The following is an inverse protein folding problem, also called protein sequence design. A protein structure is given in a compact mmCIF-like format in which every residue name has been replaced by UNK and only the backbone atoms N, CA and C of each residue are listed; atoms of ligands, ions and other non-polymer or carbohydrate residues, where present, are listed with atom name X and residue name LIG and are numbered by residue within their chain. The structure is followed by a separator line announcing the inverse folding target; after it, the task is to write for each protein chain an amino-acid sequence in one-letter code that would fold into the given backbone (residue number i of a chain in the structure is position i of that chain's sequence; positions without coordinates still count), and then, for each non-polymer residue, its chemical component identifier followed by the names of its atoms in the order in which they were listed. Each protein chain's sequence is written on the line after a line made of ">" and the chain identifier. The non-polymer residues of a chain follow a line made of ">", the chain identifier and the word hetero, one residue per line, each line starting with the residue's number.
data_IF_477016451691
#
_entry.id   IF_477016451691
#
_cell.length_a   1.000
_cell.length_b   1.000
_cell.length_c   1.000
_cell.angle_alpha   90.00
_cell.angle_beta   90.00
_cell.angle_gamma   90.00
#
_symmetry.space_group_name_H-M   'P 1'
#
loop_
_entity.id
_entity.type
_entity.pdbx_description
1 polymer ?
#
# COMPACT_ATOMS: atom_id res chain seq x y z
N UNK A 1 21.03 4.63 -0.45
CA UNK A 1 20.27 3.94 -1.33
C UNK A 1 21.29 3.23 -2.57
N UNK A 2 20.64 2.92 -3.24
CA UNK A 2 21.35 2.32 -4.59
C UNK A 2 20.42 2.25 -5.82
N UNK A 3 21.13 2.67 -7.22
CA UNK A 3 20.16 3.02 -8.10
C UNK A 3 19.86 2.02 -9.13
N UNK A 4 18.58 1.47 -9.09
CA UNK A 4 18.40 0.47 -10.59
C UNK A 4 18.63 0.74 -11.97
N UNK A 5 19.25 0.90 -13.11
CA UNK A 5 18.65 1.34 -14.13
C UNK A 5 18.41 -0.01 -15.27
N UNK A 6 16.95 0.39 -15.43
CA UNK A 6 16.46 -1.00 -15.89
C UNK A 6 15.79 0.68 -17.56
N UNK A 7 15.74 -0.70 -18.72
CA UNK A 7 15.22 -0.23 -19.75
C UNK A 7 13.89 -0.88 -19.92
N UNK A 8 12.59 0.22 -20.20
CA UNK A 8 11.81 -0.23 -20.32
C UNK A 8 10.79 0.54 -21.39
N UNK A 9 9.58 0.17 -21.62
CA UNK A 9 9.26 0.61 -23.12
C UNK A 9 8.74 2.20 -22.47
N UNK A 10 8.53 3.10 -23.91
CA UNK A 10 8.79 4.15 -23.83
C UNK A 10 7.30 4.28 -23.04
N UNK A 11 5.93 3.85 -24.05
CA UNK A 11 4.44 3.54 -23.68
C UNK A 11 4.11 2.95 -21.84
N UNK A 12 5.10 2.29 -21.41
CA UNK A 12 5.71 2.25 -20.30
C UNK A 12 5.50 3.14 -18.83
N UNK A 13 6.62 4.04 -19.38
CA UNK A 13 7.08 5.07 -19.24
C UNK A 13 6.10 6.17 -18.67
N UNK A 14 5.65 6.43 -19.80
CA UNK A 14 4.59 7.61 -19.94
C UNK A 14 3.24 6.89 -18.79
N UNK A 15 2.75 5.88 -19.43
CA UNK A 15 1.51 5.31 -18.09
C UNK A 15 2.15 5.62 -16.93
N UNK A 16 3.68 5.50 -16.31
CA UNK A 16 3.75 4.96 -14.77
C UNK A 16 3.81 6.78 -14.80
N UNK A 17 4.55 7.79 -15.35
CA UNK A 17 4.54 9.19 -15.12
C UNK A 17 3.12 9.85 -14.96
N UNK A 18 2.12 9.31 -15.89
CA UNK A 18 0.71 9.57 -15.20
C UNK A 18 0.17 8.92 -14.55
N UNK A 19 0.17 7.98 -13.95
CA UNK A 19 -0.35 7.33 -12.54
C UNK A 19 0.83 8.20 -11.50
N UNK A 20 1.48 7.94 -11.34
CA UNK A 20 2.20 9.07 -10.52
C UNK A 20 1.96 10.56 -10.61
N UNK A 21 1.82 10.99 -11.32
CA UNK A 21 1.15 12.39 -11.42
C UNK A 21 -0.18 12.30 -10.98
N UNK A 22 -1.20 11.32 -10.90
CA UNK A 22 -2.15 11.01 -10.49
C UNK A 22 -2.63 10.81 -9.33
N UNK A 23 -1.52 9.90 -8.62
CA UNK A 23 -1.20 9.84 -7.26
C UNK A 23 -0.21 10.83 -6.12
N UNK A 24 -0.05 11.70 -7.13
CA UNK A 24 0.37 13.06 -6.43
C UNK A 24 2.39 12.03 -5.91
N UNK A 25 2.80 11.14 -6.32
CA UNK A 25 4.02 10.93 -6.49
C UNK A 25 5.08 11.18 -7.53
N UNK A 26 6.34 10.87 -7.00
CA UNK A 26 7.35 11.35 -7.58
C UNK A 26 7.46 9.86 -8.48
N UNK A 27 8.21 9.58 -9.97
CA UNK A 27 7.91 8.34 -10.85
C UNK A 27 8.36 7.64 -10.05
N UNK A 28 9.59 7.81 -9.55
CA UNK A 28 10.78 6.24 -8.32
C UNK A 28 10.08 5.83 -7.26
N UNK A 29 9.25 6.76 -7.13
CA UNK A 29 8.13 6.03 -5.56
C UNK A 29 7.00 5.07 -6.41
N UNK A 30 6.62 5.41 -7.10
CA UNK A 30 5.24 4.92 -8.37
C UNK A 30 5.92 3.53 -8.62
N UNK A 31 6.85 3.50 -9.46
CA UNK A 31 7.90 1.74 -8.99
C UNK A 31 8.18 1.40 -8.13
N UNK A 32 8.62 1.87 -7.40
CA UNK A 32 8.86 1.27 -5.79
C UNK A 32 7.81 0.84 -5.15
N UNK A 33 6.45 1.44 -5.46
CA UNK A 33 5.20 1.03 -5.12
C UNK A 33 4.82 0.00 -5.52
N UNK A 34 5.00 -0.20 -6.90
CA UNK A 34 4.32 -1.01 -7.71
C UNK A 34 5.19 -2.24 -7.54
N UNK A 35 6.36 -2.10 -7.46
CA UNK A 35 7.47 -3.47 -7.15
C UNK A 35 7.12 -3.57 -6.24
N UNK A 36 6.53 -3.32 -4.92
CA UNK A 36 6.24 -4.02 -3.49
C UNK A 36 5.19 -4.75 -3.76
N UNK A 37 4.20 -4.07 -4.50
CA UNK A 37 3.10 -4.72 -4.62
C UNK A 37 3.13 -5.57 -5.43
N UNK A 38 4.24 -6.35 -6.47
CA UNK A 38 4.22 -7.43 -7.10
C UNK A 38 5.03 -8.25 -6.67
N UNK A 39 5.92 -7.87 -5.45
CA UNK A 39 6.29 -8.87 -4.44
C UNK A 39 5.39 -9.67 -3.60
N UNK A 40 4.64 -8.73 -3.15
CA UNK A 40 3.75 -9.21 -2.32
C UNK A 40 2.53 -10.16 -3.00
N UNK A 41 2.28 -9.97 -4.35
CA UNK A 41 1.17 -10.29 -4.74
C UNK A 41 2.00 -12.01 -5.41
N UNK A 42 3.28 -11.90 -5.78
CA UNK A 42 4.18 -13.05 -5.95
C UNK A 42 4.04 -14.16 -4.71
N UNK A 43 3.59 -13.79 -3.80
CA UNK A 43 3.89 -14.91 -2.49
C UNK A 43 2.57 -14.68 -2.29
N UNK A 44 1.77 -14.03 -2.50
CA UNK A 44 0.11 -14.47 -2.08
C UNK A 44 -0.66 -13.93 -3.44
N UNK A 45 -0.68 -15.20 -4.33
CA UNK A 45 -1.78 -14.82 -5.58
C UNK A 45 -3.10 -14.50 -5.21
N UNK A 46 -3.59 -15.05 -4.46
CA UNK A 46 -4.86 -14.57 -4.24
C UNK A 46 -5.65 -13.29 -3.90
N UNK A 47 -4.56 -12.59 -3.57
CA UNK A 47 -4.71 -11.38 -2.74
C UNK A 47 -4.52 -10.30 -3.63
N UNK A 48 -5.82 -9.72 -3.98
CA UNK A 48 -5.76 -8.58 -5.42
C UNK A 48 -4.95 -7.29 -5.15
N UNK A 49 -4.53 -6.87 -6.07
CA UNK A 49 -3.75 -5.70 -5.89
C UNK A 49 -4.54 -4.96 -5.13
N UNK A 50 -5.68 -4.27 -4.87
CA UNK A 50 -6.83 -3.04 -4.06
C UNK A 50 -6.36 -3.77 -2.57
N UNK A 51 -6.48 -4.97 -2.10
CA UNK A 51 -6.22 -5.42 -0.80
C UNK A 51 -5.00 -5.21 -0.49
N UNK A 52 -3.89 -5.07 -1.17
CA UNK A 52 -2.63 -5.61 -0.98
C UNK A 52 -2.32 -4.15 -0.61
N UNK A 53 -3.12 -3.05 -1.33
CA UNK A 53 -2.31 -1.57 -1.68
C UNK A 53 -2.98 -1.08 -0.24
N UNK A 54 -4.55 -1.62 0.03
CA UNK A 54 -5.20 -0.91 1.75
C UNK A 54 -4.26 -1.28 2.63
N UNK A 55 -3.94 -2.75 2.73
CA UNK A 55 -2.75 -3.56 3.56
C UNK A 55 -1.96 -2.62 4.05
N UNK A 56 -0.85 -2.12 2.82
CA UNK A 56 0.00 -1.40 2.73
C UNK A 56 -0.28 -0.21 3.40
N UNK A 57 -1.33 0.50 2.89
CA UNK A 57 -2.08 1.90 3.57
C UNK A 57 -2.10 1.53 5.21
N UNK A 58 -2.80 0.56 5.61
CA UNK A 58 -3.20 0.73 7.01
C UNK A 58 -1.72 0.03 8.22
N UNK A 59 -0.93 -0.46 7.08
CA UNK A 59 0.63 -0.27 7.87
C UNK A 59 0.85 0.90 8.29
N UNK A 60 1.30 2.06 7.18
CA UNK A 60 1.77 3.25 7.51
C UNK A 60 0.69 4.00 7.97
N UNK A 61 -0.39 3.93 8.83
CA UNK A 61 -1.33 4.68 9.59
C UNK A 61 -1.28 3.78 10.95
N UNK A 62 -1.03 2.76 11.19
CA UNK A 62 -0.20 1.96 12.50
C UNK A 62 1.15 2.88 12.77
N UNK A 63 2.21 2.67 11.61
CA UNK A 63 3.15 2.79 12.09
C UNK A 63 3.17 4.93 12.22
N UNK A 64 2.58 5.67 11.92
CA UNK A 64 2.24 7.05 12.03
C UNK A 64 1.49 6.95 13.54
N UNK A 65 1.01 5.76 14.22
CA UNK A 65 0.44 6.34 15.50
C UNK A 65 -1.39 6.95 15.24
N UNK A 66 -1.95 6.57 13.75
CA UNK A 66 -3.36 6.97 13.32
C UNK A 66 -3.87 5.66 13.66
N UNK A 67 -3.17 5.14 14.18
CA UNK A 67 -4.48 3.73 14.47
C UNK A 67 -5.24 3.72 15.93
N UNK A 68 -6.65 3.37 15.87
CA UNK A 68 -7.24 3.40 16.75
C UNK A 68 -7.41 1.83 17.35
N UNK A 69 -7.57 1.87 19.01
CA UNK A 69 -7.93 0.78 19.25
C UNK A 69 -9.24 0.04 19.28
N UNK A 70 -9.41 -1.14 18.72
CA UNK A 70 -10.11 -1.99 18.63
C UNK A 70 -10.94 -2.14 19.79
N UNK A 71 -12.11 -2.01 20.65
CA UNK A 71 -12.67 -3.05 21.38
C UNK A 71 -13.56 -3.45 20.96
N UNK A 72 -13.54 -4.98 21.57
CA UNK A 72 -14.48 -6.26 21.60
C UNK A 72 -15.63 -5.65 22.96
N UNK A 73 -16.90 -5.97 21.57
CA UNK A 73 -18.11 -5.90 22.43
C UNK A 73 -18.12 -6.76 24.05
N UNK A 74 -17.49 -7.77 24.75
CA UNK A 74 -17.37 -8.45 25.49
C UNK A 74 -16.86 -7.39 26.48
N UNK A 75 -16.51 -6.10 26.07
CA UNK A 75 -16.13 -5.00 27.34
C UNK A 75 -17.02 -4.45 28.13
N UNK A 76 -18.34 -4.49 27.38
CA UNK A 76 -19.26 -3.84 28.13
C UNK A 76 -19.51 -4.19 29.49
N UNK A 77 -18.67 -3.34 30.85
CA UNK A 77 -19.41 -4.09 31.85
C UNK A 77 -20.85 -4.27 32.21
N UNK A 78 -21.24 -5.35 32.80
CA UNK A 78 -22.73 -5.95 32.74
C UNK A 78 -23.47 -4.46 33.63
N UNK A 79 -24.06 -3.80 32.74
CA UNK A 79 -24.97 -2.80 33.20
C UNK A 79 -25.98 -3.37 34.89
N UNK A 80 -25.65 -3.30 36.01
CA UNK A 80 -26.20 -3.75 37.05
C UNK A 80 -27.63 -3.15 37.41
N UNK A 81 -28.39 -4.22 36.83
CA UNK A 81 -30.08 -3.32 37.19
C UNK A 81 -30.25 -3.77 38.19
#
# INVERSE_FOLDING_TARGET
>A
MQTLSVRIPDELKRLLEARARGQHRQLSDQVRRYLEIALVAEDNPDLSFAMIEAILEAKAELEAGLAEPYVFEDDHEPVRG
#
